data_IF_298472964163
#
_entry.id   IF_298472964163
#
_cell.length_a   1.000
_cell.length_b   1.000
_cell.length_c   1.000
_cell.angle_alpha   90.00
_cell.angle_beta   90.00
_cell.angle_gamma   90.00
#
_symmetry.space_group_name_H-M   'P 1'
#
loop_
_entity.id
_entity.type
_entity.pdbx_description
1 polymer ?
#
# COMPACT_ATOMS: atom_id res chain seq x y z
N UNK A 1 -8.90 -24.92 -0.06
CA UNK A 1 -8.01 -24.65 -0.60
C UNK A 1 -7.14 -23.49 0.27
N UNK A 2 -6.37 -23.35 0.94
CA UNK A 2 -5.79 -22.23 1.30
C UNK A 2 -4.47 -22.08 0.00
N UNK A 3 -4.20 -22.77 -0.90
CA UNK A 3 -3.32 -22.14 -1.75
C UNK A 3 -4.35 -20.92 -2.13
N UNK A 4 -5.30 -21.22 -2.69
CA UNK A 4 -5.63 -19.94 -3.19
C UNK A 4 -5.51 -18.47 -2.57
N UNK A 5 -5.20 -18.29 -1.08
CA UNK A 5 -4.37 -17.20 -0.71
C UNK A 5 -3.00 -16.86 -1.30
N UNK A 6 -2.53 -18.15 -1.38
CA UNK A 6 -1.22 -18.27 -1.58
C UNK A 6 -0.78 -17.60 -3.22
N UNK A 7 -1.79 -17.64 -3.67
CA UNK A 7 -1.92 -17.51 -5.22
C UNK A 7 -2.51 -15.90 -5.86
N UNK A 8 -3.52 -15.64 -4.76
CA UNK A 8 -3.70 -14.61 -4.87
C UNK A 8 -3.26 -13.48 -4.05
N UNK A 9 -2.00 -13.07 -4.37
CA UNK A 9 -1.01 -12.19 -3.70
C UNK A 9 -2.09 -11.34 -2.81
N UNK A 10 -1.30 -10.71 -1.84
CA UNK A 10 -1.88 -9.73 -0.64
C UNK A 10 -2.42 -8.42 -1.65
N UNK A 11 -3.87 -8.38 -2.27
CA UNK A 11 -4.47 -7.18 -2.56
C UNK A 11 -4.32 -6.11 -1.96
N UNK A 12 -3.78 -6.04 -0.55
CA UNK A 12 -3.86 -4.58 -0.12
C UNK A 12 -2.68 -4.92 1.00
N UNK A 13 -1.99 -4.17 1.50
CA UNK A 13 -0.78 -4.09 2.91
C UNK A 13 -1.21 -3.19 3.71
N UNK A 14 -0.87 -3.43 4.93
CA UNK A 14 -0.98 -2.29 5.72
C UNK A 14 0.38 -1.13 5.37
N UNK A 15 -0.25 -0.44 6.01
CA UNK A 15 1.09 0.62 6.11
C UNK A 15 2.37 0.56 6.18
N UNK A 16 2.68 -0.23 7.40
CA UNK A 16 4.20 -0.76 7.83
C UNK A 16 5.08 -1.55 6.89
N UNK A 17 3.59 -2.48 6.31
CA UNK A 17 4.45 -2.84 5.03
C UNK A 17 4.02 -2.02 3.72
N UNK A 18 3.63 -1.53 3.55
CA UNK A 18 3.96 -0.59 2.04
C UNK A 18 4.73 0.15 2.16
N UNK A 19 5.29 0.67 3.47
CA UNK A 19 6.52 1.52 3.44
C UNK A 19 7.78 0.39 2.84
N UNK A 20 7.40 -0.31 3.39
CA UNK A 20 8.71 -1.19 3.52
C UNK A 20 8.73 -1.77 2.11
N UNK A 21 7.62 -1.82 1.05
CA UNK A 21 8.01 -2.45 0.25
C UNK A 21 8.26 -1.18 -0.73
N UNK A 22 7.70 -0.05 -0.56
CA UNK A 22 8.17 1.25 -1.41
C UNK A 22 9.45 1.68 -0.87
N UNK A 23 10.30 1.03 0.40
CA UNK A 23 11.37 1.68 0.85
C UNK A 23 11.43 3.05 0.98
N UNK A 24 10.34 3.29 1.66
CA UNK A 24 10.09 5.00 2.36
C UNK A 24 9.93 4.81 3.79
N UNK A 25 10.10 5.47 4.71
CA UNK A 25 9.98 5.90 5.97
C UNK A 25 8.78 5.73 5.99
N UNK A 26 8.55 5.31 7.18
CA UNK A 26 6.84 5.83 7.63
C UNK A 26 6.19 6.99 7.74
N UNK A 27 7.16 8.11 8.45
CA UNK A 27 7.04 9.61 7.90
C UNK A 27 6.79 9.75 6.64
N UNK A 28 7.48 9.41 5.65
CA UNK A 28 7.11 9.67 4.20
C UNK A 28 6.44 9.26 3.66
N UNK A 29 5.95 8.09 4.00
CA UNK A 29 4.58 7.15 3.46
C UNK A 29 3.49 8.36 4.15
N UNK A 30 3.66 8.35 4.87
CA UNK A 30 2.05 9.29 5.46
C UNK A 30 2.40 10.67 5.36
N UNK A 31 3.19 11.14 4.83
CA UNK A 31 3.05 12.32 4.08
C UNK A 31 2.79 12.17 2.77
N UNK A 32 2.64 11.20 1.69
CA UNK A 32 2.49 11.51 0.66
C UNK A 32 0.79 10.42 0.64
N UNK A 33 0.56 10.18 2.08
CA UNK A 33 -0.94 9.83 2.25
C UNK A 33 -1.70 11.18 2.13
N UNK A 34 -0.82 12.04 3.33
CA UNK A 34 -1.53 13.37 3.03
C UNK A 34 -2.01 14.25 1.92
N UNK A 35 -0.87 14.18 1.27
CA UNK A 35 -0.77 15.23 0.32
C UNK A 35 -1.63 14.63 -1.06
N UNK A 36 -2.00 13.04 -0.97
CA UNK A 36 -2.87 12.63 -1.97
C UNK A 36 -2.04 12.01 -3.29
N UNK A 37 -1.19 11.85 -2.72
CA UNK A 37 0.26 10.93 -3.96
C UNK A 37 -0.23 9.64 -3.73
N UNK A 38 -0.47 9.33 -2.48
CA UNK A 38 -0.76 7.37 -2.14
C UNK A 38 -2.25 7.72 -1.68
N UNK A 39 -2.99 6.76 -2.00
CA UNK A 39 -4.37 6.74 -1.86
C UNK A 39 -4.76 5.68 -0.73
N UNK A 40 -5.30 5.67 0.31
CA UNK A 40 -5.72 4.61 1.06
C UNK A 40 -6.85 4.17 1.17
N UNK A 41 -7.61 2.58 1.52
CA UNK A 41 -8.52 2.40 1.93
C UNK A 41 -8.85 1.90 3.37
N UNK A 42 -9.64 2.66 3.58
CA UNK A 42 -10.28 2.25 5.36
C UNK A 42 -10.78 1.05 5.90
N UNK A 43 -10.41 0.29 6.56
CA UNK A 43 -11.24 -1.04 6.29
C UNK A 43 -11.70 -1.22 8.30
N UNK A 44 -12.50 -0.46 8.83
CA UNK A 44 -12.87 -0.34 10.19
C UNK A 44 -11.61 0.78 10.75
N UNK A 45 -10.93 0.09 11.26
CA UNK A 45 -9.48 1.54 11.76
C UNK A 45 -8.46 1.27 11.11
N UNK A 46 -8.48 0.39 10.38
CA UNK A 46 -6.80 0.03 9.88
C UNK A 46 -6.98 0.88 8.07
N UNK A 47 -5.80 1.13 8.13
CA UNK A 47 -5.80 1.89 6.45
C UNK A 47 -4.71 0.77 5.81
N UNK A 48 -5.30 0.59 4.48
CA UNK A 48 -4.33 -0.38 3.70
C UNK A 48 -4.11 0.53 1.78
N UNK A 49 -2.60 -0.27 1.75
CA UNK A 49 -2.96 0.37 0.25
C UNK A 49 -3.18 -0.67 -0.38
N UNK A 50 -4.12 -0.36 -1.81
CA UNK A 50 -4.11 -1.88 -2.56
C UNK A 50 -2.84 -1.77 -3.48
N UNK A 51 -2.28 -3.04 -4.03
CA UNK A 51 -1.60 -3.77 -5.11
C UNK A 51 -1.07 -2.53 -5.79
N UNK A 52 -2.82 -2.57 -6.74
CA UNK A 52 -3.12 -1.32 -7.66
C UNK A 52 -2.45 0.05 -7.34
N UNK A 53 -2.96 0.28 -6.54
CA UNK A 53 -2.21 1.69 -5.44
C UNK A 53 -0.66 1.97 -5.81
N UNK A 54 -0.44 0.52 -5.10
CA UNK A 54 1.35 0.66 -4.65
C UNK A 54 2.22 0.81 -6.42
N UNK A 55 1.42 0.14 -7.32
CA UNK A 55 2.22 0.33 -8.70
C UNK A 55 1.71 1.53 -9.36
N UNK A 56 0.46 2.22 -9.06
CA UNK A 56 0.24 3.44 -9.89
C UNK A 56 1.31 4.48 -9.82
N UNK A 57 1.42 4.29 -8.04
CA UNK A 57 2.89 5.46 -7.59
C UNK A 57 4.24 4.90 -8.30
N UNK A 58 4.45 3.71 -8.25
CA UNK A 58 5.98 3.37 -8.54
C UNK A 58 5.94 3.81 -9.97
N UNK A 59 4.80 3.87 -11.14
CA UNK A 59 4.91 4.31 -12.09
C UNK A 59 5.53 5.74 -12.17
N UNK A 60 4.17 6.83 -11.26
CA UNK A 60 4.34 7.65 -11.55
C UNK A 60 5.54 8.96 -10.77
N UNK A 61 6.14 7.99 -9.61
CA UNK A 61 7.07 8.93 -9.15
C UNK A 61 8.31 8.13 -9.92
N UNK A 62 8.55 8.11 -10.79
CA UNK A 62 10.21 8.26 -12.24
C UNK A 62 11.05 9.51 -12.03
#
# INVERSE_FOLDING_TARGET
MSQQTDFLPQLRFDIPEAARILRLSRATLYERIRTGFIKTQKDGRRSYITTEELQRYVSQSR
#
